data_IF_268183066095
#
_entry.id   IF_268183066095
#
_cell.length_a   1.000
_cell.length_b   1.000
_cell.length_c   1.000
_cell.angle_alpha   90.00
_cell.angle_beta   90.00
_cell.angle_gamma   90.00
#
_symmetry.space_group_name_H-M   'P 1'
#
loop_
_entity.id
_entity.type
_entity.pdbx_description
1 polymer ?
#
# COMPACT_ATOMS: atom_id res chain seq x y z
N UNK A 1 22.96 5.89 -25.61
CA UNK A 1 22.44 5.68 -24.26
C UNK A 1 21.90 4.28 -24.35
N UNK A 2 22.71 2.84 -23.84
CA UNK A 2 22.38 1.57 -23.92
C UNK A 2 20.88 1.54 -23.04
N UNK A 3 19.78 1.55 -23.58
CA UNK A 3 18.64 1.28 -22.83
C UNK A 3 19.17 -0.57 -22.32
N UNK A 4 19.37 -1.03 -21.13
CA UNK A 4 19.87 -2.13 -20.61
C UNK A 4 18.24 -3.38 -21.06
N UNK A 5 18.05 -3.67 -21.93
CA UNK A 5 17.23 -5.12 -22.47
C UNK A 5 16.92 -5.93 -21.43
N UNK A 6 16.51 -5.92 -20.27
CA UNK A 6 16.53 -7.23 -19.10
C UNK A 6 15.90 -8.54 -19.93
N UNK A 7 15.38 -8.38 -20.72
CA UNK A 7 14.35 -9.31 -21.67
C UNK A 7 15.99 -10.57 -22.28
N UNK A 8 16.36 -9.97 -22.51
CA UNK A 8 17.90 -10.72 -23.24
C UNK A 8 18.75 -11.26 -22.00
N UNK A 9 18.49 -11.01 -20.82
CA UNK A 9 19.50 -11.91 -19.70
C UNK A 9 18.26 -13.01 -19.38
N UNK A 10 19.50 -13.74 -17.79
CA UNK A 10 18.49 -14.30 -17.35
C UNK A 10 17.73 -13.99 -16.38
N UNK A 11 17.37 -12.76 -16.71
CA UNK A 11 16.21 -11.96 -15.58
C UNK A 11 15.18 -12.19 -16.47
N UNK A 12 15.24 -12.32 -17.79
CA UNK A 12 13.53 -12.19 -18.92
C UNK A 12 12.94 -12.95 -18.32
N UNK A 13 13.06 -14.30 -17.79
CA UNK A 13 12.10 -15.34 -17.03
C UNK A 13 11.21 -14.62 -15.97
N UNK A 14 11.61 -13.49 -15.88
CA UNK A 14 10.29 -12.90 -14.59
C UNK A 14 10.21 -11.72 -15.01
N UNK A 15 10.19 -11.18 -15.89
CA UNK A 15 9.34 -9.79 -16.82
C UNK A 15 7.89 -10.45 -16.91
N UNK A 16 7.49 -8.91 -16.29
CA UNK A 16 6.02 -8.62 -16.98
C UNK A 16 5.89 -8.47 -18.50
N UNK A 17 4.60 -8.23 -18.98
CA UNK A 17 4.72 -8.42 -20.09
C UNK A 17 3.95 -6.40 -19.92
N UNK A 18 4.39 -5.71 -20.32
CA UNK A 18 3.48 -4.19 -20.46
C UNK A 18 2.49 -4.22 -20.43
N UNK A 19 1.60 -3.62 -19.60
CA UNK A 19 0.13 -3.59 -19.68
C UNK A 19 -0.19 -2.27 -20.88
N UNK A 20 -1.07 -2.72 -21.79
CA UNK A 20 -1.89 -1.58 -22.15
C UNK A 20 -2.56 -0.58 -21.55
N UNK A 21 -2.92 0.28 -21.94
CA UNK A 21 -3.71 1.40 -21.45
C UNK A 21 -5.04 0.82 -21.16
N UNK A 22 -5.56 -0.34 -22.21
CA UNK A 22 -6.84 -0.55 -22.32
C UNK A 22 -7.05 -1.97 -21.48
N UNK A 23 -6.04 -1.86 -20.95
CA UNK A 23 -5.88 -4.20 -20.43
C UNK A 23 -5.91 -3.49 -18.55
N UNK A 24 -6.11 -4.58 -18.38
CA UNK A 24 -5.62 -4.96 -17.02
C UNK A 24 -3.97 -5.18 -16.39
N UNK A 25 -3.52 -4.61 -15.78
CA UNK A 25 -2.13 -5.68 -15.07
C UNK A 25 -2.12 -7.17 -14.65
N UNK A 26 -1.45 -7.94 -15.53
CA UNK A 26 -1.21 -9.39 -15.39
C UNK A 26 0.03 -9.78 -15.44
N UNK A 27 0.56 -9.94 -13.86
CA UNK A 27 1.66 -9.98 -13.61
C UNK A 27 2.05 -11.68 -13.89
N UNK A 28 3.44 -11.89 -14.02
CA UNK A 28 3.90 -13.59 -14.25
C UNK A 28 3.41 -14.06 -12.53
N UNK A 29 3.43 -15.74 -12.52
CA UNK A 29 3.41 -16.36 -11.59
C UNK A 29 4.28 -16.04 -10.33
N UNK A 30 5.79 -15.33 -10.57
CA UNK A 30 6.85 -15.21 -9.69
C UNK A 30 6.59 -13.69 -9.20
N UNK A 31 5.98 -12.63 -10.18
CA UNK A 31 5.37 -11.42 -9.72
C UNK A 31 4.88 -11.50 -8.98
N UNK A 32 3.59 -12.20 -9.09
CA UNK A 32 2.55 -11.93 -8.35
C UNK A 32 2.84 -13.02 -6.61
N UNK A 33 3.59 -14.09 -6.79
CA UNK A 33 4.14 -14.43 -5.75
C UNK A 33 4.63 -12.92 -4.55
N UNK A 34 5.73 -12.45 -5.62
CA UNK A 34 6.81 -11.34 -4.77
C UNK A 34 5.61 -10.40 -4.04
N UNK A 35 4.47 -9.98 -5.33
CA UNK A 35 2.92 -9.02 -4.74
C UNK A 35 2.74 -9.69 -3.56
N UNK A 36 1.94 -10.50 -2.90
CA UNK A 36 1.72 -11.68 -1.99
C UNK A 36 2.61 -11.79 -1.18
N UNK A 37 3.97 -11.47 -1.06
CA UNK A 37 4.91 -11.72 -0.08
C UNK A 37 5.55 -10.45 0.65
N UNK A 38 5.07 -9.33 -0.35
CA UNK A 38 5.58 -8.47 0.06
C UNK A 38 4.72 -7.59 0.92
N UNK A 39 3.20 -7.73 0.96
CA UNK A 39 2.13 -6.99 1.27
C UNK A 39 1.96 -7.93 2.63
N UNK A 40 1.89 -9.31 2.36
CA UNK A 40 1.39 -10.40 3.66
C UNK A 40 2.64 -10.52 4.47
N UNK A 41 3.54 -10.18 4.46
CA UNK A 41 4.58 -9.49 5.42
C UNK A 41 4.50 -8.20 6.57
N UNK A 42 4.05 -7.21 5.37
CA UNK A 42 3.56 -6.40 6.48
C UNK A 42 2.29 -6.45 7.14
N UNK A 43 1.21 -7.26 7.19
CA UNK A 43 -0.02 -7.45 7.46
C UNK A 43 0.36 -7.32 9.54
N UNK A 44 1.36 -8.08 9.81
CA UNK A 44 1.11 -8.25 11.50
C UNK A 44 1.84 -7.01 11.93
N UNK A 45 3.52 -6.58 11.11
CA UNK A 45 3.90 -5.69 11.73
C UNK A 45 2.89 -4.06 11.37
N UNK A 46 1.76 -3.77 10.90
CA UNK A 46 1.14 -2.99 10.66
C UNK A 46 -0.43 -3.21 11.56
N UNK A 47 -0.29 -4.21 12.23
CA UNK A 47 -0.93 -4.33 13.28
C UNK A 47 -0.58 -4.08 14.96
N UNK A 48 0.17 -4.69 14.73
CA UNK A 48 0.85 -4.61 15.93
C UNK A 48 1.58 -2.80 16.46
N UNK A 49 2.12 -2.35 15.44
CA UNK A 49 2.11 -0.84 15.09
C UNK A 49 1.32 -0.11 15.51
N UNK A 50 -0.20 -0.31 15.24
CA UNK A 50 -1.75 0.43 15.22
C UNK A 50 -1.73 0.12 16.77
N UNK A 51 -1.52 -1.35 17.24
CA UNK A 51 -1.88 -1.72 18.88
C UNK A 51 -0.71 -0.97 19.92
N UNK A 52 0.82 -0.69 19.55
CA UNK A 52 1.02 0.14 20.20
C UNK A 52 0.79 1.67 20.64
N UNK A 53 0.57 2.01 18.77
CA UNK A 53 0.14 3.48 18.86
C UNK A 53 -1.12 3.69 20.14
N UNK A 54 -2.07 2.43 20.12
CA UNK A 54 -3.17 2.92 20.66
C UNK A 54 -2.85 2.35 22.25
N UNK A 55 -2.18 1.96 22.55
CA UNK A 55 -1.82 1.52 23.93
C UNK A 55 -0.90 3.01 24.51
N UNK A 56 -0.19 3.58 23.90
CA UNK A 56 0.57 4.82 24.03
C UNK A 56 -0.57 5.96 23.99
N UNK A 57 -1.44 6.17 23.37
CA UNK A 57 -2.58 7.50 23.33
C UNK A 57 -2.82 7.87 24.59
N UNK A 58 -2.84 8.85 25.01
CA UNK A 58 -3.26 9.26 26.69
C UNK A 58 -4.66 10.18 26.06
N UNK A 59 -4.81 10.57 25.13
CA UNK A 59 -5.97 11.28 24.52
C UNK A 59 -6.63 11.26 23.18
N UNK A 60 -8.31 11.76 23.40
CA UNK A 60 -9.09 11.24 22.27
C UNK A 60 -8.30 11.50 21.12
N UNK A 61 -7.43 12.55 20.85
CA UNK A 61 -6.97 13.05 19.11
C UNK A 61 -6.36 11.71 18.94
N UNK A 62 -4.96 11.43 20.18
CA UNK A 62 -3.79 10.46 19.70
C UNK A 62 -4.53 9.30 19.91
N UNK A 63 -5.54 8.60 20.09
CA UNK A 63 -6.46 7.61 20.01
C UNK A 63 -7.27 7.34 18.50
N UNK A 64 -7.59 8.89 17.93
CA UNK A 64 -8.19 8.62 16.84
C UNK A 64 -7.15 8.94 15.78
N UNK A 65 -5.88 9.05 16.06
CA UNK A 65 -4.74 9.79 15.20
C UNK A 65 -4.63 7.64 15.05
N UNK A 66 -4.04 7.23 16.25
CA UNK A 66 -3.78 5.84 16.16
C UNK A 66 -4.90 4.64 15.62
N UNK A 67 -6.19 5.03 15.49
CA UNK A 67 -6.87 4.68 14.63
C UNK A 67 -7.02 4.96 12.94
N UNK A 68 -7.37 5.77 12.49
CA UNK A 68 -7.22 6.43 11.68
C UNK A 68 -5.83 5.17 10.96
N UNK A 69 -4.62 6.24 11.13
CA UNK A 69 -3.07 5.37 10.33
C UNK A 69 -3.38 3.64 10.36
N UNK A 70 -3.55 3.19 11.89
CA UNK A 70 -3.08 1.86 12.29
C UNK A 70 -4.13 1.20 11.13
N UNK A 71 -5.41 1.30 11.35
CA UNK A 71 -6.62 0.55 9.97
C UNK A 71 -6.03 0.92 9.02
N UNK A 72 -6.28 2.54 8.28
CA UNK A 72 -5.77 2.63 7.31
C UNK A 72 -4.95 2.13 6.22
N UNK A 73 -3.68 1.58 7.45
CA UNK A 73 -2.13 1.15 6.92
C UNK A 73 -2.71 -0.49 7.16
N UNK A 74 -2.94 -1.06 7.73
CA UNK A 74 -3.55 -2.26 8.13
C UNK A 74 -4.39 -3.01 6.88
N UNK A 75 -5.41 -2.05 6.58
CA UNK A 75 -6.68 -2.41 5.58
C UNK A 75 -5.87 -2.24 3.80
N UNK A 76 -4.39 -1.13 4.02
CA UNK A 76 -4.58 -0.99 2.81
C UNK A 76 -3.36 -2.83 2.21
N UNK A 77 -2.51 -3.38 3.05
CA UNK A 77 -1.83 -4.70 3.30
C UNK A 77 -2.66 -5.77 3.06
N UNK A 78 -4.01 -5.61 3.94
CA UNK A 78 -5.06 -7.03 3.53
C UNK A 78 -5.53 -6.85 2.58
N UNK A 79 -6.34 -5.76 1.93
CA UNK A 79 -6.92 -5.40 0.61
C UNK A 79 -5.91 -5.96 -0.69
N UNK A 80 -4.62 -5.31 -0.28
CA UNK A 80 -4.00 -6.04 -1.55
C UNK A 80 -3.46 -7.28 -1.82
N UNK A 81 -3.18 -7.62 -0.45
CA UNK A 81 -2.95 -9.27 -0.06
C UNK A 81 -3.79 -10.33 -0.95
N UNK A 82 -5.53 -10.08 0.03
CA UNK A 82 -6.51 -10.59 -1.02
C UNK A 82 -6.48 -10.32 -2.67
N UNK A 83 -6.50 -9.13 -2.77
CA UNK A 83 -6.36 -8.95 -4.64
C UNK A 83 -5.92 -9.83 -4.86
N UNK A 84 -4.24 -9.96 -4.68
CA UNK A 84 -3.28 -10.61 -5.70
C UNK A 84 -3.79 -12.39 -5.18
N UNK A 85 -3.72 -12.54 -3.97
CA UNK A 85 -4.15 -13.83 -3.50
C UNK A 85 -5.36 -14.64 -4.25
N UNK A 86 -6.89 -13.65 -4.34
CA UNK A 86 -8.07 -13.77 -5.34
C UNK A 86 -7.51 -13.84 -6.86
N UNK A 87 -7.14 -12.90 -7.18
CA UNK A 87 -6.30 -12.88 -8.86
C UNK A 87 -5.49 -14.24 -8.93
N UNK A 88 -4.80 -14.45 -8.17
CA UNK A 88 -3.86 -16.02 -8.25
C UNK A 88 -4.92 -17.31 -8.48
N UNK A 89 -5.35 -17.22 -7.64
CA UNK A 89 -6.55 -18.27 -7.14
C UNK A 89 -7.53 -18.70 -8.07
N UNK A 90 -7.85 -17.41 -9.22
CA UNK A 90 -8.52 -17.26 -10.21
C UNK A 90 -8.04 -17.53 -11.51
N UNK A 91 -6.66 -17.45 -11.96
CA UNK A 91 -5.97 -17.93 -13.09
C UNK A 91 -5.59 -19.59 -12.69
N UNK A 92 -5.54 -19.83 -11.23
CA UNK A 92 -5.48 -21.19 -11.36
C UNK A 92 -6.58 -21.74 -11.36
N UNK A 93 -7.88 -21.75 -10.51
CA UNK A 93 -9.22 -22.39 -10.27
C UNK A 93 -10.07 -21.85 -11.84
N UNK A 94 -9.24 -21.35 -13.09
CA UNK A 94 -10.32 -21.32 -14.10
C UNK A 94 -10.28 -22.47 -14.64
N UNK A 95 -9.11 -23.29 -14.75
CA UNK A 95 -8.94 -24.63 -14.78
C UNK A 95 -9.79 -25.69 -13.40
N UNK A 96 -9.70 -25.32 -12.48
CA UNK A 96 -10.31 -26.51 -11.38
C UNK A 96 -12.25 -25.89 -10.56
N UNK A 97 -12.56 -25.19 -11.37
CA UNK A 97 -13.75 -24.58 -10.74
C UNK A 97 -15.28 -24.87 -10.40
N UNK A 98 -15.04 -26.26 -10.91
CA UNK A 98 -16.33 -27.48 -10.63
C UNK A 98 -16.17 -28.28 -9.93
N UNK A 99 -15.06 -28.48 -8.98
CA UNK A 99 -15.07 -29.31 -7.64
C UNK A 99 -15.28 -28.69 -6.50
N UNK A 100 -15.34 -27.56 -6.17
CA UNK A 100 -15.38 -26.62 -4.92
C UNK A 100 -16.11 -26.61 -4.28
N UNK A 101 -16.64 -27.15 -3.52
CA UNK A 101 -18.54 -27.65 -2.44
C UNK A 101 -18.38 -26.05 -2.10
N UNK A 102 -19.27 -26.24 -0.73
CA UNK A 102 -19.87 -25.26 0.26
C UNK A 102 -19.16 -24.31 0.10
N UNK A 103 -18.24 -24.29 0.40
CA UNK A 103 -17.01 -22.90 0.98
C UNK A 103 -17.04 -22.28 -0.13
N UNK A 104 -17.12 -22.70 -1.41
CA UNK A 104 -16.27 -21.47 -2.08
C UNK A 104 -18.16 -20.92 -2.58
N UNK A 105 -19.51 -20.80 -2.02
CA UNK A 105 -20.22 -20.29 -2.22
C UNK A 105 -20.35 -19.43 -1.33
N UNK A 106 -19.73 -19.13 -0.02
CA UNK A 106 -19.69 -18.28 0.94
C UNK A 106 -18.67 -17.19 0.65
N UNK A 107 -17.48 -17.73 -0.01
CA UNK A 107 -16.67 -16.79 -0.42
C UNK A 107 -17.33 -15.68 -1.82
N UNK A 108 -18.34 -16.63 -2.42
CA UNK A 108 -19.33 -15.45 -3.36
C UNK A 108 -19.40 -14.17 -2.84
N UNK A 109 -20.45 -14.44 -1.77
CA UNK A 109 -21.19 -13.12 -1.28
C UNK A 109 -20.22 -12.40 -0.95
N UNK A 110 -19.27 -12.61 -0.26
CA UNK A 110 -18.01 -11.24 0.53
C UNK A 110 -17.68 -10.63 -0.61
N UNK A 111 -17.32 -11.34 -1.69
CA UNK A 111 -16.53 -10.79 -3.33
C UNK A 111 -17.43 -10.45 -3.47
N UNK A 112 -19.25 -10.63 -3.85
CA UNK A 112 -19.67 -9.89 -4.31
C UNK A 112 -20.06 -8.29 -3.51
N UNK A 113 -20.18 -8.59 -2.37
CA UNK A 113 -19.96 -7.11 -1.23
C UNK A 113 -18.97 -6.19 -1.72
N UNK A 114 -17.90 -6.76 -1.83
CA UNK A 114 -16.32 -6.06 -1.61
C UNK A 114 -16.67 -5.48 -3.57
N UNK A 115 -16.78 -6.25 -4.46
CA UNK A 115 -17.19 -5.95 -5.63
C UNK A 115 -18.33 -4.83 -5.86
N UNK A 116 -19.33 -5.06 -5.71
CA UNK A 116 -20.38 -3.84 -5.07
C UNK A 116 -19.47 -2.51 -4.74
N UNK A 117 -19.04 -2.14 -3.24
CA UNK A 117 -18.31 -1.19 -2.98
C UNK A 117 -17.49 -0.96 -3.75
N UNK A 118 -16.33 -1.74 -4.65
CA UNK A 118 -15.42 -1.17 -5.20
C UNK A 118 -16.01 -0.88 -6.49
N UNK A 119 -16.68 -1.46 -6.87
CA UNK A 119 -17.46 -0.94 -8.32
C UNK A 119 -18.56 0.02 -8.23
N UNK A 120 -18.97 0.78 -7.41
CA UNK A 120 -19.76 1.83 -6.95
C UNK A 120 -18.80 2.81 -6.88
N UNK A 121 -17.63 2.62 -6.15
CA UNK A 121 -16.68 3.54 -5.99
C UNK A 121 -15.89 4.11 -7.01
N UNK A 122 -15.40 2.70 -8.24
CA UNK A 122 -14.80 2.90 -9.60
C UNK A 122 -15.83 3.63 -10.62
N UNK A 123 -16.99 3.31 -10.52
CA UNK A 123 -18.30 3.73 -11.05
C UNK A 123 -18.80 5.05 -11.23
N UNK A 124 -19.16 5.20 -9.59
CA UNK A 124 -19.11 7.23 -9.27
C UNK A 124 -17.74 7.93 -9.60
N UNK A 125 -16.87 7.27 -9.51
CA UNK A 125 -15.34 8.16 -9.40
C UNK A 125 -14.19 8.20 -10.53
N UNK A 126 -14.18 6.83 -11.26
CA UNK A 126 -12.96 6.24 -11.98
C UNK A 126 -13.08 6.55 -13.14
N UNK A 127 -12.66 7.54 -13.83
CA UNK A 127 -12.68 7.75 -15.31
C UNK A 127 -11.14 7.18 -16.26
N UNK A 128 -11.25 7.31 -17.50
CA UNK A 128 -10.44 6.52 -18.61
C UNK A 128 -9.18 6.76 -18.57
N UNK A 129 -8.71 7.72 -17.69
CA UNK A 129 -7.43 8.05 -17.82
C UNK A 129 -6.52 7.65 -16.39
N UNK A 130 -5.71 6.77 -16.48
CA UNK A 130 -4.40 6.18 -15.39
C UNK A 130 -3.72 6.93 -15.06
N UNK A 131 -3.61 8.19 -15.79
CA UNK A 131 -2.48 9.30 -15.50
C UNK A 131 -3.24 10.28 -14.61
N UNK A 132 -4.87 10.84 -14.64
CA UNK A 132 -5.66 11.36 -13.72
C UNK A 132 -5.55 10.51 -12.51
N UNK A 133 -5.79 9.18 -12.07
CA UNK A 133 -5.83 8.18 -11.37
C UNK A 133 -4.44 8.54 -10.38
N UNK A 134 -3.21 8.13 -11.21
CA UNK A 134 -2.29 8.48 -10.79
C UNK A 134 -2.26 9.91 -9.82
N UNK A 135 -2.35 11.05 -10.66
CA UNK A 135 -2.25 12.41 -10.08
C UNK A 135 -3.07 12.78 -9.01
N UNK A 136 -4.44 11.82 -8.88
CA UNK A 136 -5.35 11.78 -7.46
C UNK A 136 -4.53 11.40 -6.52
N UNK A 137 -4.55 9.99 -6.48
CA UNK A 137 -4.09 9.16 -5.45
C UNK A 137 -2.24 9.99 -4.72
N UNK A 138 -1.60 11.14 -6.30
CA UNK A 138 -0.05 11.73 -5.42
C UNK A 138 -0.55 12.80 -4.75
N UNK A 139 -1.79 13.13 -5.24
CA UNK A 139 -2.26 14.50 -4.28
C UNK A 139 -3.01 14.27 -2.51
N UNK A 140 -3.67 13.23 -2.92
CA UNK A 140 -4.44 12.69 -1.46
C UNK A 140 -3.00 12.43 -0.71
N UNK A 141 -1.92 12.34 -0.98
CA UNK A 141 -0.77 11.96 -0.32
C UNK A 141 -0.32 13.57 0.00
N UNK A 142 -0.13 14.17 -0.48
CA UNK A 142 1.07 15.29 -1.10
C UNK A 142 0.30 16.63 -0.20
N UNK A 143 -1.26 16.40 -0.17
CA UNK A 143 -2.40 18.00 0.58
C UNK A 143 -1.97 18.20 1.65
N UNK A 144 -1.94 17.11 2.40
CA UNK A 144 -2.00 17.03 4.19
C UNK A 144 -0.57 18.08 4.66
N UNK A 145 0.43 17.56 3.48
CA UNK A 145 1.73 18.39 3.76
C UNK A 145 1.73 19.83 3.85
N UNK A 146 0.46 20.36 3.06
CA UNK A 146 0.66 21.96 3.22
C UNK A 146 0.32 22.80 4.67
N UNK A 147 -0.13 21.59 5.98
CA UNK A 147 -0.09 22.08 7.10
C UNK A 147 1.22 22.18 7.81
N UNK A 148 2.60 22.11 6.60
CA UNK A 148 3.66 22.42 7.40
C UNK A 148 3.77 24.08 7.18
N UNK A 149 3.11 24.34 6.29
CA UNK A 149 3.45 26.18 6.19
C UNK A 149 2.90 27.18 7.43
N UNK A 150 2.23 26.35 8.00
CA UNK A 150 1.20 26.70 9.40
C UNK A 150 1.95 26.10 10.92
N UNK A 151 3.00 25.84 10.80
CA UNK A 151 3.77 24.62 11.82
C UNK A 151 4.40 25.80 12.51
N UNK A 152 4.56 25.74 13.60
CA UNK A 152 5.50 26.74 14.52
C UNK A 152 6.86 25.37 15.01
N UNK A 153 6.66 24.80 15.47
CA UNK A 153 7.41 23.37 15.76
C UNK A 153 7.79 22.63 14.36
N UNK A 154 9.00 22.48 13.98
CA UNK A 154 9.54 21.78 12.58
C UNK A 154 9.93 20.42 12.98
N UNK A 155 9.91 19.74 14.22
CA UNK A 155 10.37 18.43 14.11
C UNK A 155 9.18 17.28 13.65
N UNK A 156 9.86 16.49 13.20
CA UNK A 156 9.81 15.06 12.30
C UNK A 156 9.33 15.58 11.08
N UNK A 157 9.38 17.08 10.63
CA UNK A 157 9.83 17.12 9.51
C UNK A 157 10.41 16.41 8.21
N UNK A 158 11.63 16.17 9.15
CA UNK A 158 12.74 15.41 8.41
C UNK A 158 12.14 13.96 7.87
N UNK A 159 11.63 13.62 8.82
CA UNK A 159 11.37 12.25 8.88
C UNK A 159 9.80 11.96 7.63
N UNK A 160 8.89 12.87 8.20
CA UNK A 160 7.82 13.16 7.07
C UNK A 160 8.61 13.26 5.62
N UNK A 161 9.69 14.30 5.23
CA UNK A 161 10.05 14.82 4.15
C UNK A 161 10.34 13.40 3.29
N UNK A 162 11.62 12.67 4.40
CA UNK A 162 11.91 11.13 4.02
C UNK A 162 11.10 9.98 3.74
N UNK A 163 9.99 9.98 3.98
CA UNK A 163 8.61 8.89 3.81
C UNK A 163 8.45 9.03 2.39
N UNK A 164 8.18 10.93 2.47
CA UNK A 164 7.42 11.63 1.50
C UNK A 164 8.50 10.95 0.07
N UNK A 165 9.80 11.35 -0.01
CA UNK A 165 10.94 10.76 -0.98
C UNK A 165 10.54 9.32 -0.84
N UNK A 166 10.67 8.23 -0.37
CA UNK A 166 10.13 6.95 -0.10
C UNK A 166 8.79 6.48 -0.85
N UNK A 167 7.91 7.77 -1.23
CA UNK A 167 6.63 7.56 -2.27
C UNK A 167 6.99 7.83 -3.48
N UNK A 168 7.47 9.07 -3.65
CA UNK A 168 8.02 9.57 -5.04
C UNK A 168 8.95 8.24 -5.86
N UNK A 169 10.34 7.95 -4.96
CA UNK A 169 10.78 7.02 -5.81
C UNK A 169 10.14 6.02 -6.21
N UNK A 170 9.13 5.24 -5.42
CA UNK A 170 8.36 4.13 -5.67
C UNK A 170 7.43 4.68 -6.98
N UNK A 171 6.76 5.64 -6.69
CA UNK A 171 5.89 5.82 -7.98
C UNK A 171 7.02 5.49 -9.45
N UNK A 172 8.49 5.52 -9.48
CA UNK A 172 9.13 5.39 -10.54
C UNK A 172 9.47 3.81 -10.87
N UNK A 173 9.29 3.52 -9.77
CA UNK A 173 9.20 1.30 -9.55
C UNK A 173 7.71 1.36 -10.49
N UNK A 174 6.67 1.63 -10.15
CA UNK A 174 4.91 1.75 -10.21
C UNK A 174 5.50 1.55 -12.09
N UNK A 175 6.20 2.50 -12.59
CA UNK A 175 6.06 3.51 -13.88
C UNK A 175 6.53 2.33 -14.48
N UNK A 176 7.96 1.71 -14.14
CA UNK A 176 8.71 0.33 -14.35
C UNK A 176 7.98 -0.82 -14.92
N UNK A 177 6.71 -0.88 -14.23
CA UNK A 177 6.21 -2.31 -14.65
C UNK A 177 6.38 -2.71 -15.64
N UNK A 178 6.61 -4.01 -16.23
CA UNK A 178 6.77 -4.46 -17.67
C UNK A 178 7.87 -4.21 -18.03
N UNK A 179 8.93 -3.33 -17.48
CA UNK A 179 10.31 -2.73 -18.04
C UNK A 179 11.60 -3.18 -17.04
N UNK A 180 11.10 -3.45 -15.63
CA UNK A 180 12.29 -3.54 -14.43
C UNK A 180 11.23 -5.36 -14.09
N UNK A 181 11.90 -6.19 -13.89
CA UNK A 181 11.34 -7.51 -13.13
C UNK A 181 10.89 -6.73 -12.01
N UNK A 182 9.97 -7.73 -11.37
CA UNK A 182 9.52 -7.58 -9.94
C UNK A 182 9.50 -5.88 -9.49
N UNK A 183 9.31 -4.73 -10.92
CA UNK A 183 8.94 -3.78 -10.62
C UNK A 183 7.89 -3.31 -8.99
N UNK A 184 6.81 -3.83 -9.68
CA UNK A 184 5.59 -3.94 -8.72
C UNK A 184 5.66 -4.12 -7.51
N UNK A 185 6.60 -5.39 -7.00
CA UNK A 185 6.77 -5.98 -5.81
C UNK A 185 7.91 -4.88 -4.99
N UNK A 186 9.09 -4.17 -6.19
CA UNK A 186 9.70 -3.38 -5.60
C UNK A 186 8.74 -1.85 -4.82
N UNK A 187 7.80 -2.20 -5.57
CA UNK A 187 7.04 -0.29 -5.35
C UNK A 187 6.60 -0.55 -3.91
N UNK A 188 6.19 -2.04 -3.65
CA UNK A 188 5.32 -2.20 -2.49
C UNK A 188 6.24 -2.19 -1.23
N UNK A 189 7.29 -2.22 -1.75
CA UNK A 189 8.97 -2.53 -0.74
C UNK A 189 8.97 -0.68 -0.36
N UNK A 190 8.61 0.37 -1.45
CA UNK A 190 9.05 1.79 -1.06
C UNK A 190 8.24 2.05 -0.46
N UNK A 191 7.13 2.04 -0.84
CA UNK A 191 5.56 2.28 -0.12
C UNK A 191 5.60 1.90 1.22
N UNK A 192 6.37 0.49 1.47
CA UNK A 192 6.15 0.22 2.65
C UNK A 192 6.86 0.61 3.90
N UNK A 193 8.39 1.37 2.98
CA UNK A 193 9.20 1.60 3.84
C UNK A 193 8.83 3.27 4.32
N UNK A 194 8.32 4.03 3.09
CA UNK A 194 7.85 5.24 3.40
C UNK A 194 6.77 4.93 4.23
N UNK A 195 5.95 4.50 4.68
CA UNK A 195 4.91 4.16 5.96
C UNK A 195 5.16 3.77 7.41
N UNK A 196 6.46 3.06 6.80
CA UNK A 196 7.26 2.65 7.88
C UNK A 196 8.27 3.97 9.15
N UNK A 197 8.84 4.66 8.11
CA UNK A 197 9.52 6.03 8.36
C UNK A 197 8.11 7.07 8.91
N UNK A 198 6.96 7.25 8.16
CA UNK A 198 6.03 8.20 8.70
C UNK A 198 5.32 7.50 10.12
N UNK A 199 5.53 6.40 10.11
CA UNK A 199 5.03 5.54 11.47
C UNK A 199 6.11 6.26 12.58
N UNK A 200 7.33 5.80 12.46
CA UNK A 200 8.13 6.53 13.35
C UNK A 200 8.35 7.79 13.43
N UNK A 201 7.88 9.06 12.43
CA UNK A 201 7.54 10.14 12.72
C UNK A 201 6.40 10.52 14.09
N UNK A 202 5.31 9.78 13.53
CA UNK A 202 3.85 9.73 14.49
C UNK A 202 4.00 8.77 15.84
N UNK A 203 5.00 8.17 16.16
CA UNK A 203 5.37 7.12 17.48
C UNK A 203 5.96 8.29 18.20
N UNK A 204 7.38 8.67 17.26
CA UNK A 204 8.29 9.66 18.28
C UNK A 204 8.13 10.90 18.36
N UNK A 205 7.29 12.04 17.40
CA UNK A 205 6.91 13.16 18.23
C UNK A 205 5.93 13.37 18.53
N UNK A 206 4.52 12.67 18.56
CA UNK A 206 3.35 12.52 18.81
C UNK A 206 3.47 11.76 20.10
N UNK A 207 3.36 10.61 20.13
CA UNK A 207 3.68 9.76 21.35
C UNK A 207 4.93 9.52 22.32
N UNK A 208 5.83 9.81 22.01
CA UNK A 208 7.25 9.44 22.97
C UNK A 208 7.59 10.81 23.19
N UNK A 209 7.55 12.07 23.01
CA UNK A 209 7.78 13.15 23.04
C UNK A 209 6.69 13.51 24.54
N UNK A 210 5.22 13.28 24.63
CA UNK A 210 3.97 13.15 25.27
C UNK A 210 4.32 13.14 26.31
N UNK A 211 5.26 11.89 26.97
CA UNK A 211 5.22 10.75 27.65
C UNK A 211 5.75 11.44 28.46
N UNK A 212 7.07 12.24 28.30
CA UNK A 212 8.21 12.64 29.08
C UNK A 212 8.28 14.22 29.43
N UNK A 213 6.98 15.19 29.53
CA UNK A 213 6.86 16.27 30.06
C UNK A 213 5.68 16.18 31.55
N UNK A 214 4.80 14.54 31.38
CA UNK A 214 4.23 15.06 32.06
C UNK A 214 4.49 14.18 33.93
N UNK A 215 5.88 13.64 33.22
CA UNK A 215 6.47 12.77 34.50
C UNK A 215 7.33 13.73 35.39
N UNK A 216 7.62 14.78 34.74
CA UNK A 216 8.58 16.40 35.63
C UNK A 216 7.63 16.83 36.75
N UNK A 217 6.36 17.17 36.14
CA UNK A 217 4.92 17.86 37.00
C UNK A 217 4.46 17.50 37.89
N UNK A 218 4.12 16.40 38.20
CA UNK A 218 3.76 15.37 39.46
C UNK A 218 4.64 15.31 40.65
#
# INVERSE_FOLDING_TARGET
>A
MYSMDFRRTKLGRFMNNRVPSSKRYQPTEYEHAANCATHGFWIIPSILGSSVLYFLSDDQWETISAWMYGTGLSGLFIMSTMFHTVSWKKSHLRLNLRELGPWAVHMRWLVWIMACAGSAYVFFFHEKNKVLDLLCYTAMGAVPAVVLLSMPNREGILELSVGGVFYCLGIVFFKSDGLIPFAHAIWHVFVAVGAGVHYYAIWRYLYATGTGQIKISR
#
